data_IF_132336529592
#
_entry.id   IF_132336529592
#
_cell.length_a   1.000
_cell.length_b   1.000
_cell.length_c   1.000
_cell.angle_alpha   90.00
_cell.angle_beta   90.00
_cell.angle_gamma   90.00
#
_symmetry.space_group_name_H-M   'P 1'
#
loop_
_entity.id
_entity.type
_entity.pdbx_description
1 polymer ?
#
# COMPACT_ATOMS: atom_id res chain seq x y z
N UNK A 1 -1.29 -15.70 3.96
CA UNK A 1 -0.34 -14.30 3.37
C UNK A 1 0.92 -14.89 3.93
N UNK A 2 2.05 -14.34 3.67
CA UNK A 2 3.58 -14.78 4.26
C UNK A 2 4.35 -13.26 4.31
N UNK A 3 5.27 -13.66 5.00
CA UNK A 3 6.22 -11.83 5.55
C UNK A 3 7.31 -12.96 5.89
N UNK A 4 8.33 -12.25 4.95
CA UNK A 4 9.72 -12.62 4.87
C UNK A 4 10.14 -14.51 4.63
N UNK A 5 9.47 -15.30 4.22
CA UNK A 5 9.56 -16.48 3.85
C UNK A 5 8.50 -17.45 5.04
N UNK A 6 7.85 -16.18 5.85
CA UNK A 6 7.23 -16.91 6.73
C UNK A 6 5.61 -17.31 6.92
N UNK A 7 4.89 -18.52 6.09
CA UNK A 7 3.28 -18.15 6.45
C UNK A 7 2.87 -17.96 7.84
N UNK A 8 1.96 -16.98 7.19
CA UNK A 8 0.88 -16.47 8.57
C UNK A 8 -0.51 -17.46 8.26
N UNK A 9 -0.68 -18.51 9.05
CA UNK A 9 -2.61 -19.11 8.84
C UNK A 9 -3.11 -18.20 8.87
N UNK A 10 -4.16 -18.56 7.97
CA UNK A 10 -5.37 -17.54 8.22
C UNK A 10 -6.59 -18.11 8.70
N UNK A 11 -7.62 -18.06 9.09
CA UNK A 11 -9.03 -18.63 9.33
C UNK A 11 -10.16 -18.21 8.51
N UNK A 12 -9.70 -17.17 7.91
CA UNK A 12 -10.74 -16.20 6.66
C UNK A 12 -10.18 -16.11 6.01
N UNK A 13 -11.42 -15.68 4.79
CA UNK A 13 -10.93 -15.71 3.59
C UNK A 13 -11.72 -14.10 3.09
N UNK A 14 -11.59 -13.19 1.76
CA UNK A 14 -11.83 -12.11 1.38
C UNK A 14 -11.18 -10.88 2.35
N UNK A 15 -12.39 -10.26 2.77
CA UNK A 15 -12.42 -9.02 3.31
C UNK A 15 -11.78 -8.87 5.14
N UNK A 16 -12.56 -10.35 4.87
CA UNK A 16 -12.55 -10.60 6.77
C UNK A 16 -10.79 -11.26 7.17
N UNK A 17 -10.30 -11.89 5.89
CA UNK A 17 -8.96 -11.95 6.22
C UNK A 17 -8.15 -10.45 6.44
N UNK A 18 -8.46 -9.49 6.02
CA UNK A 18 -8.09 -8.31 6.42
C UNK A 18 -8.04 -7.84 7.58
N UNK A 19 -9.10 -8.22 8.47
CA UNK A 19 -9.52 -8.14 9.51
C UNK A 19 -9.15 -8.44 10.85
N UNK A 20 -8.22 -10.04 10.72
CA UNK A 20 -7.97 -11.25 10.63
C UNK A 20 -6.11 -10.49 11.05
N UNK A 21 -5.54 -10.74 10.17
CA UNK A 21 -4.27 -10.09 9.73
C UNK A 21 -4.01 -8.67 10.38
N UNK A 22 -4.66 -7.66 10.09
CA UNK A 22 -5.04 -6.53 11.15
C UNK A 22 -4.56 -6.88 13.02
N UNK A 23 -5.91 -7.64 13.29
CA UNK A 23 -5.22 -7.90 14.91
C UNK A 23 -4.02 -8.55 15.08
N UNK A 24 -3.23 -9.83 13.66
CA UNK A 24 -2.56 -10.68 14.08
C UNK A 24 -0.98 -9.47 14.22
N UNK A 25 -1.30 -8.80 13.52
CA UNK A 25 0.20 -7.20 13.72
C UNK A 25 0.54 -6.39 14.66
N UNK A 26 -0.89 -6.52 16.09
CA UNK A 26 -1.24 -6.42 16.82
C UNK A 26 -1.05 -4.81 17.23
N UNK A 27 -2.00 -4.39 15.81
CA UNK A 27 -1.71 -2.93 15.84
C UNK A 27 -2.86 -1.88 16.68
N UNK A 28 -2.42 -0.83 17.21
CA UNK A 28 -3.85 -0.03 17.40
C UNK A 28 -4.33 0.89 16.52
N UNK A 29 -5.41 0.70 15.91
CA UNK A 29 -5.48 2.42 14.61
C UNK A 29 -7.00 2.16 14.49
N UNK A 30 -8.12 2.66 15.19
CA UNK A 30 -9.46 2.40 15.61
C UNK A 30 -10.09 2.83 14.13
N UNK A 31 -9.26 3.76 13.20
CA UNK A 31 -9.54 4.24 11.77
C UNK A 31 -9.20 3.26 10.76
N UNK A 32 -8.46 2.13 10.96
CA UNK A 32 -8.83 0.71 10.11
C UNK A 32 -10.06 0.17 9.75
N UNK A 33 -10.81 0.59 10.37
CA UNK A 33 -12.56 -0.38 10.31
C UNK A 33 -13.31 0.68 9.47
N UNK A 34 -12.38 2.22 9.48
CA UNK A 34 -13.29 2.92 8.31
C UNK A 34 -12.86 3.28 6.88
N UNK A 35 -11.55 2.59 6.92
CA UNK A 35 -11.09 2.44 5.38
C UNK A 35 -11.53 1.52 4.15
N UNK A 36 -11.80 1.74 3.37
CA UNK A 36 -11.85 0.79 2.17
C UNK A 36 -11.36 -0.25 2.04
N UNK A 37 -11.25 -1.64 1.52
CA UNK A 37 -10.64 -2.39 1.38
C UNK A 37 -9.22 -2.17 0.89
N UNK A 38 -8.98 -1.73 -0.26
CA UNK A 38 -7.64 -1.21 -1.09
C UNK A 38 -7.39 -0.86 0.24
N UNK A 39 -7.32 0.53 0.65
CA UNK A 39 -6.62 0.61 2.40
C UNK A 39 -6.08 -0.09 3.26
N UNK A 40 -7.46 -0.95 3.65
CA UNK A 40 -7.07 -1.84 4.56
C UNK A 40 -6.30 -3.28 4.10
N UNK A 41 -5.80 -3.21 2.79
CA UNK A 41 -4.96 -4.12 2.09
C UNK A 41 -3.70 -3.52 2.44
N UNK A 42 -3.36 -2.34 1.92
CA UNK A 42 -2.10 -1.54 2.01
C UNK A 42 -1.89 -1.58 3.57
N UNK A 43 -2.94 -0.82 4.27
CA UNK A 43 -2.21 -1.16 5.68
C UNK A 43 -1.80 -1.80 6.05
N UNK A 44 -2.20 -2.99 5.92
CA UNK A 44 -2.01 -4.12 6.59
C UNK A 44 -0.89 -4.98 5.96
N UNK A 45 -0.94 -4.76 4.54
CA UNK A 45 0.55 -5.27 4.19
C UNK A 45 1.96 -4.19 4.40
N UNK A 46 1.73 -2.92 4.76
CA UNK A 46 2.74 -2.17 5.78
C UNK A 46 2.95 -2.66 7.01
N UNK A 47 1.93 -2.93 7.59
CA UNK A 47 2.14 -3.40 9.26
C UNK A 47 3.07 -4.52 9.44
N UNK A 48 2.76 -5.05 8.25
CA UNK A 48 3.65 -6.65 8.50
C UNK A 48 4.80 -6.81 8.31
N UNK A 49 5.08 -5.79 6.84
CA UNK A 49 6.90 -5.00 6.61
C UNK A 49 7.54 -4.62 7.91
N UNK A 50 6.42 -3.42 8.51
CA UNK A 50 7.13 -2.50 9.11
C UNK A 50 7.94 -3.90 10.66
N UNK A 51 6.29 -4.88 10.92
CA UNK A 51 6.82 -5.42 12.00
C UNK A 51 8.40 -6.58 11.94
N UNK A 52 8.52 -7.14 10.51
CA UNK A 52 9.49 -7.64 9.92
C UNK A 52 10.70 -7.04 9.79
N UNK A 53 10.80 -5.75 9.31
CA UNK A 53 11.93 -4.83 9.79
C UNK A 53 12.62 -3.77 10.88
N UNK A 54 11.37 -4.40 11.31
CA UNK A 54 11.78 -3.17 13.30
C UNK A 54 10.66 -2.20 13.09
N UNK A 55 10.50 -1.32 14.28
CA UNK A 55 9.66 -0.06 14.45
C UNK A 55 10.54 0.93 13.99
N UNK A 56 9.91 1.93 13.04
CA UNK A 56 10.47 3.26 12.60
C UNK A 56 10.93 2.82 11.41
N UNK A 57 11.46 1.98 10.73
CA UNK A 57 12.15 1.91 9.29
C UNK A 57 11.45 2.51 8.65
N UNK A 58 10.25 2.58 8.22
CA UNK A 58 9.29 2.98 7.26
C UNK A 58 9.09 4.92 7.10
N UNK A 59 9.34 5.83 8.06
CA UNK A 59 9.30 7.15 8.06
C UNK A 59 10.51 7.70 7.39
N UNK A 60 11.47 6.66 6.91
CA UNK A 60 12.58 7.52 6.37
C UNK A 60 12.37 6.74 5.21
N UNK A 61 11.23 6.34 4.40
CA UNK A 61 11.14 5.44 3.36
C UNK A 61 10.60 6.37 2.25
N UNK A 62 10.81 6.47 0.89
CA UNK A 62 9.54 6.71 -0.24
C UNK A 62 9.06 5.60 -0.43
N UNK A 63 7.49 5.67 -1.11
CA UNK A 63 6.47 4.60 -1.61
C UNK A 63 6.28 4.78 -2.94
N UNK A 64 6.41 3.76 -3.46
CA UNK A 64 5.96 3.83 -4.81
C UNK A 64 4.90 2.05 -4.95
N UNK A 65 3.84 2.61 -5.24
CA UNK A 65 3.10 1.32 -5.33
C UNK A 65 2.38 1.14 -6.59
N UNK A 66 2.32 -0.11 -6.88
CA UNK A 66 1.44 -0.47 -8.80
C UNK A 66 0.17 -1.01 -8.71
N UNK A 67 -0.86 -0.70 -9.22
CA UNK A 67 -2.04 -1.01 -9.39
C UNK A 67 -2.87 -1.40 -10.57
N UNK A 68 -3.23 -1.92 -10.90
CA UNK A 68 -4.87 -2.42 -12.20
C UNK A 68 -5.84 -1.48 -12.31
N UNK A 69 -6.81 -2.07 -11.01
CA UNK A 69 -8.14 -1.65 -10.60
C UNK A 69 -8.27 -0.63 -10.61
N UNK A 70 -7.26 0.44 -9.90
CA UNK A 70 -7.58 1.60 -9.45
C UNK A 70 -8.15 1.57 -8.17
N UNK A 71 -9.03 2.59 -7.81
CA UNK A 71 -10.78 2.33 -6.55
C UNK A 71 -11.64 2.03 -6.99
N UNK A 72 -12.08 0.89 -7.81
CA UNK A 72 -13.05 0.54 -8.78
C UNK A 72 -14.32 0.21 -7.98
N UNK A 73 -13.69 -0.62 -6.59
CA UNK A 73 -14.74 -1.14 -5.76
C UNK A 73 -15.58 0.27 -4.50
N UNK A 74 -14.69 0.91 -4.39
CA UNK A 74 -15.10 2.33 -3.88
C UNK A 74 -15.82 3.17 -5.22
N UNK A 75 -15.25 3.45 -5.77
CA UNK A 75 -16.23 3.65 -7.22
C UNK A 75 -17.41 3.51 -7.74
N UNK A 76 -17.83 1.73 -7.43
CA UNK A 76 -18.87 1.14 -7.51
C UNK A 76 -19.77 1.85 -6.16
N UNK A 77 -19.18 1.38 -5.40
CA UNK A 77 -20.11 1.60 -4.02
C UNK A 77 -20.83 3.36 -3.99
N UNK A 78 -19.98 4.32 -4.57
CA UNK A 78 -19.99 5.65 -4.63
C UNK A 78 -20.85 6.01 -5.84
N UNK A 79 -20.71 5.04 -6.55
CA UNK A 79 -21.54 5.57 -8.15
C UNK A 79 -23.25 4.82 -7.44
N UNK A 80 -23.14 3.85 -6.59
CA UNK A 80 -24.62 3.19 -6.22
C UNK A 80 -25.15 4.13 -5.21
N UNK A 81 -24.85 5.53 -4.64
CA UNK A 81 -25.36 6.19 -3.68
C UNK A 81 -26.08 7.39 -4.28
N UNK A 82 -25.60 7.30 -5.52
CA UNK A 82 -25.89 8.70 -6.80
C UNK A 82 -26.66 8.21 -8.07
N UNK A 83 -27.05 6.88 -8.00
CA UNK A 83 -27.52 6.64 -9.45
C UNK A 83 -29.37 6.28 -9.05
N UNK A 84 -29.28 6.45 -7.70
CA UNK A 84 -30.84 6.37 -6.64
C UNK A 84 -31.97 7.25 -7.43
N UNK A 85 -32.80 7.02 -8.07
CA UNK A 85 -33.87 8.75 -8.34
C UNK A 85 -34.31 8.93 -7.03
N UNK A 86 -34.06 10.17 -7.06
CA UNK A 86 -34.92 11.28 -6.08
C UNK A 86 -34.20 11.05 -4.70
N UNK A 87 -33.04 9.94 -4.36
CA UNK A 87 -32.02 10.32 -3.05
C UNK A 87 -30.73 10.56 -3.76
N UNK A 88 -30.49 11.86 -4.07
CA UNK A 88 -29.09 12.16 -4.01
C UNK A 88 -28.38 12.57 -3.07
N UNK A 89 -27.67 12.11 -2.41
CA UNK A 89 -27.10 12.10 -1.04
C UNK A 89 -25.54 11.12 -0.75
N UNK A 90 -24.78 11.74 -1.72
CA UNK A 90 -23.53 11.31 -2.35
C UNK A 90 -22.62 11.30 -1.15
N UNK A 91 -21.99 10.31 0.33
CA UNK A 91 -21.28 10.36 1.52
C UNK A 91 -20.45 10.94 0.81
N UNK A 92 -19.69 11.86 1.63
CA UNK A 92 -18.26 12.82 1.42
C UNK A 92 -17.20 11.57 1.77
N UNK A 93 -18.03 10.57 2.83
CA UNK A 93 -16.77 9.53 3.33
C UNK A 93 -16.39 8.49 2.33
N UNK A 94 -17.56 8.45 1.36
CA UNK A 94 -17.25 6.97 0.54
C UNK A 94 -16.92 7.97 -1.22
N UNK A 95 -17.04 9.52 -0.98
CA UNK A 95 -15.88 9.66 -1.60
C UNK A 95 -15.04 9.78 -2.16
N UNK A 96 -13.84 10.13 -0.82
CA UNK A 96 -12.39 10.22 -0.52
C UNK A 96 -11.89 8.97 -0.63
N UNK A 97 -12.34 7.23 -0.69
CA UNK A 97 -11.98 6.24 -1.20
C UNK A 97 -12.02 6.24 -2.80
N UNK A 98 -12.69 7.10 -3.42
CA UNK A 98 -12.55 6.88 -5.16
C UNK A 98 -11.77 7.36 -5.68
N UNK A 99 -10.60 7.96 -4.90
CA UNK A 99 -8.73 8.53 -5.33
C UNK A 99 -7.87 6.93 -4.70
N UNK A 100 -7.65 6.32 -5.55
CA UNK A 100 -6.87 5.15 -5.24
C UNK A 100 -5.38 5.66 -4.40
N UNK A 101 -4.87 7.06 -4.35
CA UNK A 101 -3.86 7.23 -4.06
C UNK A 101 -4.00 7.71 -2.21
N UNK A 102 -5.63 7.79 -1.89
CA UNK A 102 -5.69 7.93 -0.46
C UNK A 102 -4.96 6.33 0.54
N UNK A 103 -5.28 5.44 -0.04
CA UNK A 103 -4.34 4.47 0.65
C UNK A 103 -3.51 4.67 0.90
N UNK A 104 -2.42 5.41 -0.06
CA UNK A 104 -0.84 5.81 0.42
C UNK A 104 -0.66 6.63 1.47
N UNK A 105 -2.18 7.60 1.75
CA UNK A 105 -2.10 8.93 2.33
C UNK A 105 -2.00 8.29 4.03
N UNK A 106 -3.35 6.74 4.12
CA UNK A 106 -3.32 6.26 5.13
C UNK A 106 -2.51 5.45 6.11
N UNK A 107 -1.66 4.92 4.90
CA UNK A 107 -0.04 4.38 5.34
C UNK A 107 0.73 5.53 5.90
N UNK A 108 0.96 6.54 5.07
CA UNK A 108 2.37 7.40 5.27
C UNK A 108 1.53 7.91 6.58
N UNK A 109 0.53 8.16 7.01
CA UNK A 109 0.25 8.52 8.16
C UNK A 109 0.58 7.99 9.37
N UNK A 110 0.05 6.74 8.91
CA UNK A 110 0.46 6.03 10.19
C UNK A 110 1.97 5.30 10.53
N UNK A 111 2.61 5.31 9.85
CA UNK A 111 3.98 5.26 9.61
C UNK A 111 5.12 6.32 10.17
N UNK A 112 4.74 7.43 9.66
CA UNK A 112 5.26 8.66 9.59
C UNK A 112 6.12 9.07 9.12
N UNK A 113 5.89 8.73 7.45
CA UNK A 113 6.35 8.78 6.40
C UNK A 113 6.74 9.87 5.71
N UNK A 114 7.49 10.58 5.61
CA UNK A 114 7.99 11.76 5.03
C UNK A 114 8.90 11.96 3.47
N UNK A 115 8.97 10.77 2.84
CA UNK A 115 9.08 10.99 1.68
C UNK A 115 8.18 10.57 0.73
N UNK A 116 8.58 10.86 -0.69
CA UNK A 116 7.43 10.91 -1.51
C UNK A 116 6.92 9.42 -1.71
N UNK A 117 5.40 9.65 -2.17
CA UNK A 117 4.44 9.00 -1.92
C UNK A 117 4.05 8.97 -4.01
N UNK A 118 3.81 7.84 -4.67
CA UNK A 118 3.62 7.64 -5.63
C UNK A 118 2.61 6.65 -6.28
N UNK A 119 1.56 6.18 -6.68
CA UNK A 119 0.48 5.05 -7.17
C UNK A 119 0.60 5.35 -9.17
N UNK A 120 0.49 4.17 -9.48
CA UNK A 120 0.80 3.92 -10.77
C UNK A 120 -0.05 2.89 -11.08
N UNK A 121 -0.79 3.39 -12.09
CA UNK A 121 -1.83 2.50 -12.76
C UNK A 121 -1.62 1.87 -13.87
N UNK A 122 -1.22 0.52 -13.66
CA UNK A 122 -0.81 -0.53 -15.07
C UNK A 122 -2.11 -1.28 -15.77
N UNK A 123 -1.70 -1.26 -16.73
CA UNK A 123 -2.54 -2.54 -17.80
C UNK A 123 -2.48 -3.56 -16.86
N UNK A 124 -1.62 -3.91 -17.03
CA UNK A 124 -1.10 -5.55 -16.24
C UNK A 124 -0.20 -5.72 -15.18
N UNK A 125 0.08 -6.17 -14.57
CA UNK A 125 1.56 -6.35 -13.53
C UNK A 125 2.43 -7.01 -14.33
N UNK A 126 2.95 -5.98 -14.90
CA UNK A 126 4.81 -6.05 -14.94
C UNK A 126 5.82 -5.98 -14.32
N UNK A 127 6.24 -6.79 -13.79
CA UNK A 127 7.35 -6.95 -12.55
C UNK A 127 9.19 -6.20 -12.98
N UNK A 128 9.14 -6.63 -14.51
CA UNK A 128 10.39 -5.54 -15.24
C UNK A 128 10.10 -4.29 -15.05
N UNK A 129 9.11 -3.81 -15.42
CA UNK A 129 8.23 -2.49 -15.86
C UNK A 129 8.21 -1.79 -14.44
N UNK A 130 8.12 -2.45 -13.78
CA UNK A 130 7.60 -1.79 -12.17
C UNK A 130 9.16 -1.60 -11.28
N UNK A 131 10.06 -2.41 -11.53
CA UNK A 131 11.25 -2.72 -11.09
C UNK A 131 12.29 -1.70 -11.71
N UNK A 132 12.09 -1.35 -13.51
CA UNK A 132 12.73 0.22 -13.98
C UNK A 132 12.28 1.01 -13.27
N UNK A 133 11.29 1.27 -12.76
CA UNK A 133 10.65 2.70 -12.38
C UNK A 133 10.76 2.71 -10.94
N UNK A 134 11.02 1.66 -10.40
CA UNK A 134 11.83 1.83 -9.14
C UNK A 134 13.00 2.17 -9.11
N UNK A 135 13.47 1.64 -9.79
CA UNK A 135 15.20 1.90 -9.92
C UNK A 135 15.30 3.64 -10.17
N UNK A 136 15.26 3.70 -11.53
CA UNK A 136 15.19 5.25 -11.95
C UNK A 136 14.19 6.14 -10.78
N UNK A 137 13.21 5.99 -9.94
CA UNK A 137 13.09 6.87 -8.61
C UNK A 137 14.10 7.19 -7.40
N UNK A 138 14.40 5.77 -7.04
CA UNK A 138 15.24 5.74 -6.25
C UNK A 138 16.63 6.34 -6.61
N UNK A 139 17.21 6.05 -7.98
CA UNK A 139 18.72 7.60 -8.40
C UNK A 139 18.01 8.83 -7.80
N UNK A 140 16.84 9.10 -7.87
CA UNK A 140 16.27 10.67 -7.31
C UNK A 140 16.28 10.57 -6.20
N UNK A 141 16.11 9.76 -5.29
CA UNK A 141 15.66 9.80 -3.66
C UNK A 141 16.45 9.87 -3.11
N UNK A 142 16.11 11.05 -2.49
CA UNK A 142 17.02 11.38 -1.07
C UNK A 142 16.18 10.98 0.49
N UNK A 143 16.24 10.17 0.23
CA UNK A 143 15.45 9.13 1.64
C UNK A 143 16.37 8.51 1.80
N UNK A 144 16.82 8.60 3.64
CA UNK A 144 17.96 7.40 3.78
C UNK A 144 17.85 6.26 4.04
N UNK A 145 16.04 5.77 4.30
CA UNK A 145 16.03 4.34 4.24
C UNK A 145 15.59 3.66 3.11
N UNK A 146 15.74 4.15 2.16
CA UNK A 146 14.92 3.55 0.69
C UNK A 146 13.62 4.07 0.50
N UNK A 147 13.58 2.93 -0.59
CA UNK A 147 11.49 2.60 -0.69
C UNK A 147 11.28 1.73 -0.85
N UNK A 148 9.91 1.26 -0.02
CA UNK A 148 8.92 0.49 -0.39
C UNK A 148 7.94 0.69 -1.46
N UNK A 149 7.90 -0.57 -2.54
CA UNK A 149 7.72 -0.41 -3.30
C UNK A 149 6.99 -2.05 -4.11
N UNK A 150 5.81 -1.78 -5.04
CA UNK A 150 5.26 -3.27 -4.71
C UNK A 150 4.04 -3.28 -5.67
N UNK A 151 3.09 -3.97 -5.65
CA UNK A 151 1.81 -4.24 -6.41
C UNK A 151 0.73 -4.24 -5.26
N UNK A 152 0.02 -3.70 -5.01
CA UNK A 152 -1.65 -3.89 -4.51
C UNK A 152 -2.69 -3.41 -5.03
N UNK A 153 -3.57 -4.97 -5.37
CA UNK A 153 -4.53 -4.54 -5.93
C UNK A 153 -5.90 -5.40 -5.62
N UNK A 154 -6.90 -4.63 -5.86
CA UNK A 154 -7.89 -5.29 -5.70
C UNK A 154 -9.46 -4.65 -6.08
N UNK A 155 -9.64 -5.56 -7.23
CA UNK A 155 -10.58 -5.67 -7.98
C UNK A 155 -12.22 -6.04 -7.49
N UNK A 156 -11.94 -7.12 -6.48
CA UNK A 156 -13.14 -7.40 -6.19
C UNK A 156 -13.04 -7.48 -3.79
N UNK A 157 -13.86 -7.52 -3.35
CA UNK A 157 -14.02 -7.76 -2.24
C UNK A 157 -13.14 -8.98 -0.95
N UNK A 158 -13.38 -9.94 -2.48
CA UNK A 158 -12.72 -10.82 -2.03
C UNK A 158 -11.47 -12.14 -3.10
N UNK A 159 -11.12 -10.47 -4.23
CA UNK A 159 -10.50 -11.06 -4.98
C UNK A 159 -9.08 -9.89 -4.80
N UNK A 160 -7.78 -9.68 -3.98
CA UNK A 160 -7.34 -8.75 -3.51
C UNK A 160 -5.54 -9.37 -3.62
N UNK A 161 -4.59 -8.37 -4.17
CA UNK A 161 -3.27 -9.24 -3.86
C UNK A 161 -2.28 -7.56 -3.41
N UNK A 162 -1.41 -8.27 -2.30
CA UNK A 162 -0.56 -7.28 -2.02
C UNK A 162 0.93 -7.78 -2.13
N UNK A 163 1.90 -7.51 -2.79
CA UNK A 163 3.50 -7.67 -2.84
C UNK A 163 3.82 -6.71 -2.94
N UNK A 164 4.58 -6.54 -1.53
CA UNK A 164 5.19 -5.12 -1.74
C UNK A 164 6.99 -5.67 -1.05
N UNK A 165 7.70 -5.20 -0.77
CA UNK A 165 9.26 -5.04 -0.60
C UNK A 165 9.67 -3.47 -0.19
N UNK A 166 10.68 -3.30 0.26
CA UNK A 166 11.82 -2.19 0.72
C UNK A 166 13.01 -2.51 -0.06
N UNK A 167 13.37 -1.48 -1.38
CA UNK A 167 14.83 -1.23 -1.49
C UNK A 167 15.67 -0.14 -1.18
N UNK A 168 16.70 -0.81 -0.62
CA UNK A 168 17.87 0.08 0.17
C UNK A 168 18.37 0.40 -0.85
N UNK A 169 18.75 1.82 -0.63
CA UNK A 169 20.77 2.13 -1.60
C UNK A 169 21.87 1.49 -1.30
N UNK A 170 22.25 0.95 -2.14
CA UNK A 170 23.56 0.22 -2.28
C UNK A 170 24.61 1.17 -1.92
N UNK A 171 24.95 1.62 -0.67
CA UNK A 171 26.06 2.08 -0.19
C UNK A 171 27.86 1.51 -0.53
N UNK A 172 27.61 0.71 -1.35
CA UNK A 172 28.72 0.21 -1.94
C UNK A 172 29.29 0.53 -3.58
N UNK A 173 30.15 1.73 -2.71
CA UNK A 173 31.07 2.37 -3.70
C UNK A 173 31.52 3.71 -3.01
N UNK A 174 32.13 4.03 -2.51
CA UNK A 174 33.19 5.25 -2.21
C UNK A 174 34.18 4.52 -2.00
N UNK A 175 35.17 4.06 -3.15
CA UNK A 175 36.29 3.65 -3.54
C UNK A 175 37.02 4.93 -3.49
N UNK A 176 37.62 5.20 -2.39
CA UNK A 176 38.67 6.59 -2.48
C UNK A 176 39.80 5.72 -3.59
N UNK A 177 39.77 6.07 -4.68
CA UNK A 177 41.05 6.71 -5.44
C UNK A 177 41.50 7.99 -4.83
N UNK A 178 42.59 7.36 -4.03
CA UNK A 178 43.51 8.74 -3.29
C UNK A 178 44.94 8.59 -4.47
N UNK A 179 44.69 9.69 -5.38
CA UNK A 179 46.11 10.17 -6.00
C UNK A 179 46.48 11.32 -6.56
#
# INVERSE_FOLDING_TARGET
AEVDGTSIPLSCNGKDMLTELYRTSSSDYPRFYRMDVLSRLAFVAFELLQKAMGEGTLSGCDAMLFNHSSSILSDRKHQGTISVPGEFFPGPATFVYTLPNVMLGEVAIRHDMKGATSLIILPEKDSTLMSQMVYAAMLKSSCPDGMVAGWIDCPDENEFEAEISIYKHNHNNNGRTDT
#
